data_IF_084889870363
#
_entry.id   IF_084889870363
#
_cell.length_a   1.000
_cell.length_b   1.000
_cell.length_c   1.000
_cell.angle_alpha   90.00
_cell.angle_beta   90.00
_cell.angle_gamma   90.00
#
_symmetry.space_group_name_H-M   'P 1'
#
loop_
_entity.id
_entity.type
_entity.pdbx_description
1 polymer ?
#
# COMPACT_ATOMS: atom_id res chain seq x y z
N UNK A 1 -6.30 -3.13 -7.66
CA UNK A 1 -5.82 -4.12 -6.12
C UNK A 1 -6.68 -5.18 -6.28
N UNK A 2 -5.78 -5.94 -5.35
CA UNK A 2 -6.37 -7.45 -5.28
C UNK A 2 -5.94 -8.56 -5.97
N UNK A 3 -4.89 -7.99 -6.33
CA UNK A 3 -3.96 -8.92 -7.42
C UNK A 3 -2.70 -8.31 -7.92
N UNK A 4 -1.82 -8.82 -8.50
CA UNK A 4 -0.74 -8.43 -8.89
C UNK A 4 -0.75 -7.74 -10.49
N UNK A 5 -1.06 -6.23 -10.92
CA UNK A 5 -1.42 -5.99 -12.25
C UNK A 5 -0.94 -6.60 -13.22
N UNK A 6 0.69 -6.75 -12.86
CA UNK A 6 1.18 -6.75 -14.14
C UNK A 6 0.89 -8.10 -14.78
N UNK A 7 0.80 -9.04 -14.02
CA UNK A 7 -0.08 -10.31 -14.29
C UNK A 7 -1.15 -10.36 -15.36
N UNK A 8 -1.82 -9.38 -15.34
CA UNK A 8 -3.01 -9.25 -16.86
C UNK A 8 -2.43 -8.85 -18.18
N UNK A 9 -2.33 -9.61 -18.61
CA UNK A 9 -2.39 -9.77 -20.29
C UNK A 9 -2.14 -8.93 -21.04
N UNK A 10 -3.86 -7.90 -20.53
CA UNK A 10 -3.92 -6.44 -20.90
C UNK A 10 -4.04 -5.84 -20.92
N UNK A 11 -2.74 -5.13 -19.62
CA UNK A 11 -2.58 -4.45 -18.86
C UNK A 11 -1.86 -3.29 -19.45
N UNK A 12 -1.05 -3.61 -20.48
CA UNK A 12 0.23 -2.45 -21.01
C UNK A 12 -1.12 -1.86 -22.23
N UNK A 13 -1.50 -2.33 -22.64
CA UNK A 13 -2.61 -2.21 -23.73
C UNK A 13 -4.09 -0.86 -22.89
N UNK A 14 -4.55 -1.44 -21.83
CA UNK A 14 -5.80 -0.72 -20.65
C UNK A 14 -4.81 0.45 -20.61
N UNK A 15 -3.63 0.10 -19.85
CA UNK A 15 -2.78 1.22 -19.15
C UNK A 15 -2.47 2.46 -20.34
N UNK A 16 -2.05 2.25 -21.65
CA UNK A 16 -2.05 2.94 -22.33
C UNK A 16 -3.40 3.45 -23.23
N UNK A 17 -4.37 2.83 -23.15
CA UNK A 17 -5.84 3.53 -23.40
C UNK A 17 -6.16 4.52 -22.01
N UNK A 18 -6.22 4.46 -21.38
CA UNK A 18 -6.25 5.60 -19.92
C UNK A 18 -5.86 6.76 -19.54
N UNK A 19 -4.34 6.26 -20.15
CA UNK A 19 -3.12 7.65 -20.16
C UNK A 19 -3.97 8.43 -21.27
N UNK A 20 -4.00 7.71 -22.54
CA UNK A 20 -4.59 8.60 -24.38
C UNK A 20 -6.08 9.43 -23.95
N UNK A 21 -7.02 8.64 -22.74
CA UNK A 21 -8.08 9.52 -22.05
C UNK A 21 -7.72 10.19 -20.97
N UNK A 22 -6.57 10.44 -20.84
CA UNK A 22 -6.29 11.79 -20.06
C UNK A 22 -6.27 11.42 -18.48
N UNK A 23 -6.56 10.23 -18.30
CA UNK A 23 -6.14 9.87 -16.67
C UNK A 23 -5.18 10.22 -16.08
N UNK A 24 -4.69 10.23 -14.62
CA UNK A 24 -3.58 10.25 -13.92
C UNK A 24 -3.93 8.65 -13.50
N UNK A 25 -2.81 8.29 -13.63
CA UNK A 25 -2.43 6.60 -13.17
C UNK A 25 -1.79 6.74 -12.19
N UNK A 26 -2.05 5.59 -11.07
CA UNK A 26 -1.07 5.03 -10.16
C UNK A 26 -1.07 3.77 -10.16
N UNK A 27 0.16 3.10 -9.97
CA UNK A 27 -0.06 1.71 -10.44
C UNK A 27 0.73 1.06 -8.56
N UNK A 28 -0.21 0.29 -7.94
CA UNK A 28 0.28 -0.65 -7.56
C UNK A 28 0.66 -1.75 -7.07
N UNK A 29 1.93 -2.32 -6.77
CA UNK A 29 2.80 -3.68 -7.57
C UNK A 29 3.37 -4.01 -6.27
N UNK A 30 3.89 -5.72 -6.53
CA UNK A 30 4.46 -6.13 -5.84
C UNK A 30 5.57 -6.08 -6.30
N UNK A 31 5.99 -5.40 -7.33
CA UNK A 31 7.50 -5.32 -8.04
C UNK A 31 8.35 -6.40 -8.48
N UNK A 32 7.93 -7.65 -8.14
CA UNK A 32 8.94 -8.68 -8.45
C UNK A 32 8.92 -9.30 -10.10
N UNK A 33 8.23 -8.87 -11.00
CA UNK A 33 7.46 -8.69 -12.25
C UNK A 33 8.41 -7.59 -13.36
N UNK A 34 8.93 -6.85 -12.13
CA UNK A 34 9.63 -5.38 -12.78
C UNK A 34 10.90 -5.50 -13.58
N UNK A 35 11.01 -5.98 -14.71
CA UNK A 35 12.17 -6.16 -15.81
C UNK A 35 12.61 -4.80 -16.48
N UNK A 36 13.44 -5.06 -17.18
CA UNK A 36 14.28 -4.07 -18.16
C UNK A 36 12.96 -3.54 -19.45
N UNK A 37 11.57 -4.53 -19.69
CA UNK A 37 10.77 -4.60 -20.44
C UNK A 37 9.69 -3.37 -19.70
N UNK A 38 9.58 -4.31 -18.60
CA UNK A 38 8.67 -3.08 -17.87
C UNK A 38 9.08 -1.41 -17.45
N UNK A 39 10.08 -1.71 -16.87
CA UNK A 39 10.88 -0.22 -16.59
C UNK A 39 11.13 0.71 -18.02
N UNK A 40 10.91 0.16 -19.00
CA UNK A 40 11.18 0.48 -20.78
C UNK A 40 9.63 1.21 -20.64
N UNK A 41 8.79 0.42 -20.36
CA UNK A 41 7.44 0.49 -20.67
C UNK A 41 6.94 2.08 -19.47
N UNK A 42 7.11 1.68 -18.46
CA UNK A 42 6.84 2.95 -17.71
C UNK A 42 7.79 4.04 -18.18
N UNK A 43 8.44 3.95 -18.54
CA UNK A 43 9.44 5.41 -18.93
C UNK A 43 9.20 5.84 -19.97
N UNK A 44 8.62 4.76 -21.17
CA UNK A 44 7.45 5.84 -22.22
C UNK A 44 6.13 6.11 -21.88
N UNK A 45 5.63 5.26 -21.04
CA UNK A 45 4.58 5.85 -20.66
C UNK A 45 4.53 6.05 -18.89
N UNK A 46 5.00 7.23 -18.44
CA UNK A 46 5.23 7.25 -17.09
C UNK A 46 3.65 7.60 -16.49
N UNK A 47 3.62 6.62 -15.38
CA UNK A 47 2.43 6.62 -14.16
C UNK A 47 2.52 7.96 -13.68
N UNK A 48 1.59 8.68 -12.80
CA UNK A 48 1.77 9.71 -12.11
C UNK A 48 2.96 9.11 -10.53
N UNK A 49 2.70 7.75 -10.42
CA UNK A 49 3.19 7.37 -9.37
C UNK A 49 3.56 5.81 -9.25
N UNK A 50 4.61 4.68 -9.05
CA UNK A 50 4.46 3.43 -8.57
C UNK A 50 4.45 3.31 -7.28
N UNK A 51 3.65 3.02 -6.31
CA UNK A 51 3.43 1.62 -5.73
C UNK A 51 3.79 0.65 -4.96
N UNK A 52 5.19 0.45 -4.65
CA UNK A 52 5.90 -1.49 -4.25
C UNK A 52 5.76 -1.58 -3.51
N UNK A 53 5.48 -2.82 -3.09
CA UNK A 53 4.82 -3.29 -1.86
C UNK A 53 6.44 -3.81 -1.60
N UNK A 54 7.12 -3.91 -0.21
CA UNK A 54 7.83 -4.12 0.55
C UNK A 54 7.75 -4.61 1.64
N UNK A 55 7.43 -6.18 1.32
CA UNK A 55 7.11 -7.46 3.00
C UNK A 55 8.28 -7.54 3.95
N UNK A 56 9.77 -7.31 3.57
CA UNK A 56 10.72 -7.53 4.76
C UNK A 56 11.74 -7.28 3.91
N UNK A 57 13.05 -7.05 5.14
CA UNK A 57 14.61 -6.71 4.40
C UNK A 57 15.13 -7.88 4.02
N UNK A 58 14.69 -9.13 4.22
CA UNK A 58 15.70 -10.22 3.45
C UNK A 58 14.58 -10.84 2.79
N UNK A 59 15.44 -12.39 2.19
CA UNK A 59 14.93 -13.02 1.76
C UNK A 59 14.32 -14.34 2.79
N UNK A 60 14.07 -14.30 4.14
CA UNK A 60 13.73 -15.09 5.24
C UNK A 60 12.38 -15.03 5.11
N UNK A 61 12.46 -13.37 5.62
CA UNK A 61 10.95 -12.81 5.65
C UNK A 61 9.97 -13.29 4.21
N UNK A 62 10.38 -13.10 3.29
CA UNK A 62 9.84 -12.95 2.28
C UNK A 62 9.34 -14.61 1.72
N UNK A 63 10.28 -15.51 2.37
CA UNK A 63 9.80 -16.48 2.37
C UNK A 63 9.26 -16.75 3.49
N UNK A 64 8.79 -16.10 4.43
CA UNK A 64 7.79 -16.66 5.71
C UNK A 64 6.51 -16.01 5.70
N UNK A 65 6.57 -14.98 4.93
CA UNK A 65 5.18 -13.93 4.51
C UNK A 65 4.81 -13.85 3.49
N UNK A 66 5.63 -14.62 1.95
CA UNK A 66 4.96 -14.68 0.97
C UNK A 66 4.90 -15.69 0.20
N UNK A 67 5.90 -16.63 0.73
CA UNK A 67 6.38 -18.16 0.44
C UNK A 67 7.21 -18.30 -1.00
N UNK A 68 8.10 -16.99 -1.40
CA UNK A 68 8.80 -16.70 -2.05
C UNK A 68 10.09 -16.08 -1.93
N UNK A 69 10.90 -16.62 -1.23
CA UNK A 69 12.14 -16.10 -0.67
C UNK A 69 13.02 -15.09 -1.79
N UNK A 70 13.27 -15.32 -3.21
CA UNK A 70 13.61 -14.83 -4.31
C UNK A 70 13.16 -13.25 -4.83
N UNK A 71 11.89 -13.24 -4.01
CA UNK A 71 11.03 -12.40 -4.32
C UNK A 71 11.80 -10.66 -4.16
N UNK A 72 12.65 -10.75 -2.86
CA UNK A 72 13.56 -9.50 -2.05
C UNK A 72 14.47 -8.96 -2.92
N UNK A 73 15.20 -10.01 -3.60
CA UNK A 73 16.04 -9.40 -4.33
C UNK A 73 15.55 -8.63 -5.44
N UNK A 74 14.23 -9.58 -6.33
CA UNK A 74 13.20 -9.40 -7.70
C UNK A 74 12.79 -7.79 -7.28
N UNK A 75 12.82 -7.49 -6.22
CA UNK A 75 11.94 -6.32 -5.90
C UNK A 75 12.43 -5.11 -6.10
N UNK A 76 13.66 -5.32 -5.19
CA UNK A 76 15.49 -4.30 -5.41
C UNK A 76 15.26 -4.10 -6.65
N UNK A 77 15.89 -5.18 -7.36
CA UNK A 77 16.51 -5.08 -8.55
C UNK A 77 15.21 -4.10 -9.70
N UNK A 78 13.89 -4.42 -9.12
CA UNK A 78 12.72 -3.72 -9.96
C UNK A 78 12.61 -2.25 -9.47
N UNK A 79 12.72 -2.21 -8.15
CA UNK A 79 13.25 -0.21 -7.49
C UNK A 79 14.48 0.12 -8.25
N UNK A 80 15.60 -0.14 -8.91
CA UNK A 80 16.43 0.21 -9.19
C UNK A 80 16.28 0.62 -10.54
N UNK A 81 15.72 -0.88 -11.69
CA UNK A 81 15.98 -0.59 -12.86
C UNK A 81 14.67 0.64 -13.16
N UNK A 82 13.34 1.06 -12.11
CA UNK A 82 12.22 1.88 -12.45
C UNK A 82 12.98 3.61 -11.56
N UNK A 83 14.01 3.56 -10.82
CA UNK A 83 14.64 4.98 -10.42
C UNK A 83 15.62 5.25 -11.20
N UNK A 84 16.29 4.25 -12.22
CA UNK A 84 17.46 4.62 -13.32
C UNK A 84 16.67 5.05 -14.47
N UNK A 85 15.12 4.95 -14.76
CA UNK A 85 14.28 6.20 -15.28
C UNK A 85 13.40 6.73 -15.00
N UNK A 86 13.75 7.52 -13.91
CA UNK A 86 13.11 8.36 -13.02
C UNK A 86 11.35 8.28 -12.99
N UNK A 87 11.24 7.34 -12.74
CA UNK A 87 9.49 6.87 -12.13
C UNK A 87 9.80 7.44 -10.76
N UNK A 88 8.49 8.34 -10.44
CA UNK A 88 8.01 8.20 -9.58
C UNK A 88 7.68 7.37 -8.30
N UNK A 89 8.37 6.73 -7.52
CA UNK A 89 8.39 5.73 -6.62
C UNK A 89 8.08 6.10 -5.42
N UNK A 90 7.40 5.06 -4.80
CA UNK A 90 6.78 4.93 -3.33
C UNK A 90 7.18 3.51 -2.98
N UNK A 91 7.98 2.79 -1.69
CA UNK A 91 7.59 1.77 -1.18
C UNK A 91 6.20 2.17 -0.54
N UNK A 92 5.75 1.08 -0.11
CA UNK A 92 4.96 0.76 1.04
C UNK A 92 5.14 -0.59 1.94
N UNK A 93 4.91 -0.84 2.73
CA UNK A 93 5.47 -1.76 3.73
C UNK A 93 3.90 -2.10 4.90
N UNK A 94 3.37 -2.79 4.38
CA UNK A 94 2.90 -3.41 5.87
C UNK A 94 2.88 -4.20 6.48
N UNK A 95 2.87 -3.82 8.33
CA UNK A 95 3.88 -4.75 9.05
C UNK A 95 2.82 -5.37 9.52
N UNK A 96 3.18 -6.52 9.96
CA UNK A 96 2.60 -8.15 10.56
C UNK A 96 3.51 -8.45 11.44
N UNK A 97 3.09 -9.50 12.53
CA UNK A 97 3.57 -10.00 13.33
C UNK A 97 4.97 -11.11 13.07
N UNK A 98 5.00 -11.32 11.36
CA UNK A 98 6.65 -11.80 11.05
C UNK A 98 7.46 -10.40 10.61
N UNK A 99 7.24 -9.33 10.38
CA UNK A 99 8.23 -8.65 9.62
C UNK A 99 8.14 -7.07 10.39
N UNK A 100 7.44 -6.81 11.99
CA UNK A 100 7.21 -5.91 12.63
C UNK A 100 8.71 -5.38 12.85
N UNK A 101 9.83 -6.43 13.11
CA UNK A 101 11.00 -6.09 13.60
C UNK A 101 12.10 -5.95 12.84
N UNK A 102 11.57 -5.76 11.06
CA UNK A 102 12.69 -5.39 10.25
C UNK A 102 12.10 -3.88 9.81
N UNK A 103 11.35 -2.95 10.47
CA UNK A 103 10.73 -1.87 10.17
C UNK A 103 11.89 -0.63 9.52
N UNK A 104 12.59 -0.79 10.84
CA UNK A 104 13.90 -0.02 10.12
C UNK A 104 15.03 -0.11 8.76
N UNK A 105 15.42 -1.38 9.14
CA UNK A 105 15.61 -1.93 8.02
C UNK A 105 15.02 -1.97 6.58
N UNK A 106 13.63 -1.64 6.36
CA UNK A 106 12.80 -1.53 5.31
C UNK A 106 12.98 0.31 5.39
N UNK A 107 13.02 0.68 5.86
CA UNK A 107 12.95 2.35 5.83
C UNK A 107 14.48 2.80 5.43
N UNK A 108 15.62 2.38 6.18
CA UNK A 108 16.80 2.32 5.27
C UNK A 108 17.15 1.86 3.76
N UNK A 109 16.33 0.73 3.69
CA UNK A 109 16.62 0.74 2.42
C UNK A 109 15.82 1.99 1.36
N UNK A 110 14.21 2.35 1.63
CA UNK A 110 14.25 3.54 1.14
C UNK A 110 14.99 4.70 0.98
N UNK A 111 15.69 4.79 2.22
CA UNK A 111 16.65 6.06 2.26
C UNK A 111 17.63 5.85 1.49
N UNK A 112 18.33 4.64 1.34
CA UNK A 112 18.76 4.57 -0.07
C UNK A 112 19.14 4.54 -0.98
N UNK A 113 17.97 4.24 -1.20
CA UNK A 113 17.43 4.31 -2.27
C UNK A 113 16.83 5.70 -3.42
N UNK A 114 16.87 6.63 -1.80
CA UNK A 114 15.97 8.25 -2.02
C UNK A 114 14.77 7.72 -2.42
N UNK A 115 13.95 6.68 -2.12
CA UNK A 115 12.19 6.40 -2.23
C UNK A 115 11.38 6.58 -0.90
N UNK A 116 10.90 7.44 -0.63
CA UNK A 116 9.93 7.64 -0.02
C UNK A 116 9.04 6.23 0.59
N UNK A 117 9.22 6.29 2.18
CA UNK A 117 8.47 4.79 2.46
C UNK A 117 7.40 4.76 3.58
N UNK A 118 6.27 4.29 3.58
CA UNK A 118 5.21 4.39 4.25
C UNK A 118 4.98 2.75 4.68
N UNK A 119 4.86 3.51 6.15
CA UNK A 119 4.45 1.99 7.11
C UNK A 119 3.34 2.01 7.24
N UNK A 120 2.51 1.13 7.39
CA UNK A 120 1.06 0.85 7.59
C UNK A 120 0.84 -0.30 8.35
N UNK A 121 0.42 0.40 9.30
CA UNK A 121 0.08 -1.14 10.73
C UNK A 121 -1.36 -1.63 10.97
N UNK A 122 -2.05 -0.90 9.91
CA UNK A 122 -4.01 -1.07 10.12
C UNK A 122 -3.92 -2.46 8.85
N UNK A 123 -3.88 -3.24 9.06
CA UNK A 123 -4.73 -4.58 7.88
C UNK A 123 -6.51 -4.78 8.14
N UNK A 124 -7.15 -4.67 7.01
CA UNK A 124 -8.29 -4.65 7.42
C UNK A 124 -8.91 -5.96 7.17
N UNK A 125 -9.36 -6.00 8.11
CA UNK A 125 -10.32 -7.84 8.23
C UNK A 125 -10.74 -8.18 7.25
N UNK A 126 -10.69 -9.54 6.65
CA UNK A 126 -11.59 -9.97 5.46
C UNK A 126 -12.74 -9.89 5.58
N UNK A 127 -13.20 -9.23 4.47
CA UNK A 127 -14.61 -8.61 4.45
C UNK A 127 -15.29 -9.72 3.31
N UNK A 128 -14.65 -9.92 2.83
CA UNK A 128 -14.98 -10.80 1.14
C UNK A 128 -14.93 -12.37 1.50
N UNK A 129 -16.13 -13.42 1.32
CA UNK A 129 -16.11 -14.81 0.88
C UNK A 129 -14.93 -16.02 1.83
N UNK A 130 -14.14 -14.95 2.23
CA UNK A 130 -12.62 -15.63 2.84
C UNK A 130 -12.80 -15.90 4.65
N UNK A 131 -13.66 -17.42 4.98
CA UNK A 131 -13.89 -17.36 6.49
C UNK A 131 -12.46 -17.50 7.04
N UNK A 132 -11.39 -17.82 6.52
CA UNK A 132 -10.09 -17.48 6.77
C UNK A 132 -9.01 -16.56 6.26
N UNK A 133 -8.94 -15.62 6.53
CA UNK A 133 -7.64 -15.27 5.66
C UNK A 133 -6.51 -15.16 6.48
N UNK A 134 -5.14 -15.34 5.45
CA UNK A 134 -3.92 -15.15 5.73
C UNK A 134 -3.70 -13.63 6.62
N UNK A 135 -4.58 -12.63 6.33
CA UNK A 135 -4.08 -11.13 7.35
C UNK A 135 -4.47 -11.35 8.32
N UNK A 136 -5.46 -12.22 9.10
CA UNK A 136 -6.00 -12.24 10.28
C UNK A 136 -4.99 -13.12 11.61
N UNK A 137 -4.22 -14.21 10.53
CA UNK A 137 -3.44 -14.58 11.23
C UNK A 137 -1.72 -14.18 11.80
N UNK A 138 -1.57 -13.02 10.70
CA UNK A 138 -0.16 -12.33 10.56
C UNK A 138 -0.86 -10.90 11.01
N UNK A 139 -1.64 -10.37 11.60
CA UNK A 139 -2.14 -9.01 11.72
C UNK A 139 -1.13 -8.64 13.38
N UNK A 140 -1.20 -7.28 13.19
CA UNK A 140 -0.64 -6.87 14.15
C UNK A 140 -2.02 -7.11 15.75
N UNK A 141 -1.78 -7.30 17.22
CA UNK A 141 -2.81 -6.75 17.90
C UNK A 141 -2.77 -4.92 17.98
N UNK A 142 -4.04 -4.50 18.33
CA UNK A 142 -3.90 -3.28 18.03
C UNK A 142 -2.85 -2.61 19.43
N UNK A 143 -2.61 -2.93 20.23
CA UNK A 143 -1.12 -2.64 21.40
C UNK A 143 -0.35 -2.24 20.27
N UNK A 144 0.33 -3.43 19.66
CA UNK A 144 1.12 -3.51 19.18
C UNK A 144 1.58 -2.98 17.64
N UNK A 145 0.26 -3.04 17.19
CA UNK A 145 0.32 -1.81 16.11
C UNK A 145 0.16 -0.41 16.04
N UNK A 146 -0.49 -0.04 17.20
CA UNK A 146 -0.52 1.50 17.66
C UNK A 146 1.14 1.72 17.87
N UNK A 147 1.69 1.17 18.82
CA UNK A 147 3.36 1.24 19.42
C UNK A 147 4.17 1.33 17.56
N UNK A 148 3.99 0.49 16.53
CA UNK A 148 4.72 0.59 15.46
C UNK A 148 4.12 1.85 14.59
N UNK A 149 3.20 1.94 14.66
CA UNK A 149 3.00 3.32 14.22
C UNK A 149 3.05 4.54 14.57
N UNK A 150 3.31 4.72 16.17
CA UNK A 150 4.31 5.79 16.34
C UNK A 150 5.31 6.17 16.15
N UNK A 151 6.14 5.06 16.05
CA UNK A 151 7.49 4.93 15.93
C UNK A 151 8.11 5.31 14.68
N UNK A 152 7.09 4.43 13.73
CA UNK A 152 6.65 5.36 12.28
C UNK A 152 6.88 6.45 12.04
N UNK A 153 6.12 7.28 12.39
CA UNK A 153 5.69 8.15 12.18
C UNK A 153 6.30 9.43 13.29
N UNK A 154 7.48 8.64 14.36
CA UNK A 154 8.68 9.57 14.78
C UNK A 154 9.86 9.27 14.05
N UNK A 155 10.38 8.39 12.96
CA UNK A 155 11.11 8.37 11.96
C UNK A 155 10.63 9.50 10.78
N UNK A 156 9.66 9.86 10.48
CA UNK A 156 9.04 10.22 9.29
C UNK A 156 8.66 11.71 9.27
N UNK A 157 8.60 11.95 10.75
CA UNK A 157 8.46 13.67 11.24
C UNK A 157 9.53 13.90 11.97
N UNK A 158 9.59 15.31 11.78
CA UNK A 158 10.88 16.26 12.92
C UNK A 158 9.53 16.02 14.21
N UNK A 159 10.14 16.22 15.35
CA UNK A 159 10.36 15.99 16.65
C UNK A 159 8.63 17.11 16.63
N UNK A 160 9.03 18.80 16.77
CA UNK A 160 7.64 19.18 16.32
C UNK A 160 6.98 19.16 15.89
N UNK A 161 6.80 18.27 14.48
CA UNK A 161 5.40 17.58 13.52
C UNK A 161 4.93 16.55 14.51
N UNK A 162 5.61 15.70 14.58
CA UNK A 162 5.55 14.81 15.34
C UNK A 162 4.29 14.99 16.69
N UNK A 163 4.86 15.83 17.34
CA UNK A 163 4.09 16.67 18.85
C UNK A 163 3.12 16.97 18.13
N UNK A 164 2.75 18.06 16.92
CA UNK A 164 1.61 18.87 16.83
C UNK A 164 0.56 17.15 16.40
N UNK A 165 1.09 16.57 15.66
CA UNK A 165 0.59 15.04 15.17
C UNK A 165 -0.50 14.18 16.35
N UNK A 166 0.33 14.30 17.64
CA UNK A 166 -0.11 13.39 18.85
C UNK A 166 -0.99 14.50 19.51
N UNK A 167 -0.76 15.50 19.73
CA UNK A 167 -1.68 16.59 20.25
C UNK A 167 -3.24 16.48 19.40
N UNK A 168 -3.21 16.49 18.02
CA UNK A 168 -4.31 16.49 17.17
C UNK A 168 -4.92 15.23 17.55
N UNK A 169 -4.33 14.14 17.53
CA UNK A 169 -5.11 12.68 17.35
C UNK A 169 -5.28 12.69 19.25
N UNK A 170 -5.06 13.10 20.09
CA UNK A 170 -5.74 13.08 21.30
C UNK A 170 -6.80 14.09 21.93
N UNK A 171 -6.58 15.02 20.91
CA UNK A 171 -8.04 16.10 21.11
C UNK A 171 -9.29 15.35 20.24
N UNK A 172 -8.94 14.98 19.08
CA UNK A 172 -9.79 13.96 18.15
C UNK A 172 -10.25 13.00 18.34
N UNK A 173 -9.54 12.58 19.88
CA UNK A 173 -10.17 11.42 20.87
C UNK A 173 -10.77 11.71 22.09
N UNK A 174 -10.58 12.94 22.19
CA UNK A 174 -11.82 13.85 23.12
C UNK A 174 -12.67 14.14 23.19
N UNK A 175 -12.47 14.54 21.70
CA UNK A 175 -13.58 15.55 21.19
C UNK A 175 -14.73 15.23 20.14
N UNK A 176 -14.19 13.82 19.31
CA UNK A 176 -14.73 13.36 18.09
C UNK A 176 -15.49 12.09 18.35
N UNK A 177 -15.22 11.48 19.72
CA UNK A 177 -15.77 10.27 19.71
C UNK A 177 -17.34 11.02 19.46
N UNK A 178 -17.86 9.95 18.39
CA UNK A 178 -19.15 10.68 18.09
C UNK A 178 -20.34 10.12 18.90
N UNK A 179 -21.38 11.10 19.46
CA UNK A 179 -22.42 10.83 20.31
C UNK A 179 -23.19 9.43 19.22
N UNK A 180 -23.35 8.10 19.00
CA UNK A 180 -23.68 6.98 18.17
C UNK A 180 -25.13 7.62 17.56
N UNK A 181 -25.34 8.73 17.56
CA UNK A 181 -26.53 9.54 17.14
C UNK A 181 -26.07 10.52 15.72
N UNK A 182 -24.84 11.27 15.67
CA UNK A 182 -24.09 11.68 14.56
C UNK A 182 -23.60 10.94 13.15
N UNK A 183 -24.16 9.76 12.90
CA UNK A 183 -24.02 9.50 12.00
C UNK A 183 -24.12 10.01 10.58
N UNK A 184 -24.15 11.38 10.93
CA UNK A 184 -25.34 12.22 9.63
C UNK A 184 -23.29 13.18 8.42
N UNK A 185 -22.62 12.91 9.33
CA UNK A 185 -21.08 13.09 8.59
C UNK A 185 -20.30 11.96 8.76
N UNK A 186 -20.24 11.22 7.35
CA UNK A 186 -19.30 10.45 7.34
C UNK A 186 -18.11 11.12 6.11
N UNK A 187 -17.33 10.99 6.64
CA UNK A 187 -16.10 11.05 5.82
C UNK A 187 -15.33 10.41 4.77
N UNK A 188 -16.08 9.68 4.52
CA UNK A 188 -15.70 8.41 3.58
C UNK A 188 -16.12 8.88 2.36
N UNK A 189 -15.30 9.02 1.20
CA UNK A 189 -15.95 8.99 -0.17
C UNK A 189 -16.63 8.31 -0.86
N UNK A 190 -16.66 6.92 -0.21
CA UNK A 190 -16.92 5.77 -1.13
C UNK A 190 -18.70 5.87 -1.39
N UNK A 191 -18.73 5.39 -2.81
CA UNK A 191 -19.85 6.18 -3.81
C UNK A 191 -20.27 7.08 -4.01
N UNK A 192 -19.38 8.23 -3.38
CA UNK A 192 -19.81 10.03 -3.68
C UNK A 192 -18.61 10.05 -4.97
N UNK A 193 -17.53 9.99 -4.53
CA UNK A 193 -16.48 10.74 -5.30
C UNK A 193 -15.10 9.59 -5.99
N UNK A 194 -15.74 8.26 -5.26
CA UNK A 194 -14.59 7.01 -5.58
C UNK A 194 -15.74 5.84 -5.82
N UNK A 195 -15.22 5.15 -6.62
CA UNK A 195 -15.67 3.57 -6.94
C UNK A 195 -14.02 2.99 -7.07
N UNK A 196 -14.49 1.64 -7.04
CA UNK A 196 -13.72 0.40 -7.64
C UNK A 196 -14.52 -0.69 -8.60
N UNK A 197 -13.75 -0.90 -9.54
CA UNK A 197 -13.91 -2.06 -10.28
C UNK A 197 -12.97 -3.40 -10.25
N UNK A 198 -13.83 -4.35 -9.81
CA UNK A 198 -13.07 -5.42 -9.30
C UNK A 198 -12.42 -6.32 -10.55
N UNK A 199 -12.56 -7.78 -10.52
CA UNK A 199 -11.65 -8.25 -11.44
C UNK A 199 -12.43 -8.85 -12.25
N UNK A 200 -14.11 -8.95 -12.19
CA UNK A 200 -15.06 -9.54 -12.82
C UNK A 200 -15.67 -8.48 -13.80
N UNK A 201 -15.24 -7.26 -13.67
CA UNK A 201 -15.86 -5.71 -14.34
C UNK A 201 -16.92 -4.94 -13.44
N UNK A 202 -17.08 -5.47 -12.44
CA UNK A 202 -18.31 -4.86 -11.28
C UNK A 202 -17.59 -3.78 -10.66
N UNK A 203 -18.79 -2.39 -10.59
CA UNK A 203 -18.51 -1.38 -10.29
C UNK A 203 -19.26 -1.83 -8.67
N UNK A 204 -18.51 -1.04 -7.64
CA UNK A 204 -18.58 -1.42 -6.18
C UNK A 204 -18.16 0.30 -5.47
N UNK A 205 -19.07 0.53 -4.38
CA UNK A 205 -18.37 1.86 -3.79
C UNK A 205 -16.93 2.19 -3.46
N UNK A 206 -16.78 0.85 -2.70
CA UNK A 206 -15.58 1.11 -2.06
C UNK A 206 -14.87 -0.48 -2.50
N UNK A 207 -13.26 -0.81 -2.77
CA UNK A 207 -12.46 -1.96 -2.90
C UNK A 207 -13.07 -2.61 -1.86
N UNK A 208 -13.23 -2.63 -0.05
CA UNK A 208 -13.14 -2.88 0.84
C UNK A 208 -14.83 -3.63 1.11
N UNK A 209 -16.07 -3.49 0.01
CA UNK A 209 -16.98 -3.89 -0.02
C UNK A 209 -17.44 -4.67 -0.83
N UNK A 210 -17.93 -5.82 -0.49
CA UNK A 210 -18.40 -6.97 -1.80
C UNK A 210 -19.58 -6.62 -2.26
N UNK A 211 -20.49 -6.20 -1.34
CA UNK A 211 -22.47 -5.44 -1.68
C UNK A 211 -22.54 -4.30 -1.22
N UNK A 212 -23.32 -3.23 -1.91
CA UNK A 212 -23.78 -3.79 -2.81
C UNK A 212 -22.75 -3.33 -4.63
N UNK A 213 -23.17 -3.97 -5.53
CA UNK A 213 -22.24 -4.45 -6.96
C UNK A 213 -23.05 -4.12 -8.03
N UNK A 214 -22.45 -3.76 -8.73
CA UNK A 214 -23.42 -3.05 -9.96
C UNK A 214 -22.41 -4.31 -11.62
#
# INVERSE_FOLDING_TARGET
TGGEPLLYPGFKELFTHLKKAGMILTVNTNGTLIDEEWADFFAKNPPRRINITLYGSDANVYNNLCHYPEGFEKVLQGLKLLKDRNIDLKISSSLTSINQQQMEQIIAIGDSLQIPVRIDTYMMPAIRERVHSFPQQVRLDPESAAERQLEALRIEFSDDTFDALIRKYVWEADHLLPDAHSLNHSSCYAGRCSFSVNWQGKLRPCVIMAEPSA
#
